data_IF_812698160161
#
_entry.id   IF_812698160161
#
_cell.length_a   1.000
_cell.length_b   1.000
_cell.length_c   1.000
_cell.angle_alpha   90.00
_cell.angle_beta   90.00
_cell.angle_gamma   90.00
#
_symmetry.space_group_name_H-M   'P 1'
#
loop_
_entity.id
_entity.type
_entity.pdbx_description
1 polymer ?
#
# COMPACT_ATOMS: atom_id res chain seq x y z
N UNK A 1 14.84 -35.68 -58.59
CA UNK A 1 13.40 -36.10 -57.75
C UNK A 1 13.12 -36.11 -56.46
N UNK A 2 12.87 -35.10 -55.83
CA UNK A 2 12.06 -34.62 -54.75
C UNK A 2 12.15 -32.92 -54.59
N UNK A 3 11.44 -32.20 -55.42
CA UNK A 3 11.44 -30.82 -55.45
C UNK A 3 10.77 -30.61 -54.54
N UNK A 4 10.84 -29.17 -53.52
CA UNK A 4 10.67 -29.41 -52.26
C UNK A 4 9.15 -28.26 -52.68
N UNK A 5 8.18 -28.16 -52.07
CA UNK A 5 7.05 -27.42 -51.70
C UNK A 5 7.39 -25.54 -51.86
N UNK A 6 6.70 -24.90 -52.53
CA UNK A 6 6.81 -23.41 -52.43
C UNK A 6 5.45 -23.46 -51.63
N UNK A 7 6.12 -22.71 -50.36
CA UNK A 7 4.85 -21.67 -50.00
C UNK A 7 4.86 -20.43 -50.24
N UNK A 8 3.47 -20.72 -50.19
CA UNK A 8 2.60 -19.08 -51.39
C UNK A 8 2.91 -18.24 -50.23
N UNK A 9 3.53 -16.86 -50.73
CA UNK A 9 3.35 -15.66 -50.09
C UNK A 9 1.81 -14.89 -50.56
N UNK A 10 1.22 -14.27 -49.84
CA UNK A 10 0.47 -13.51 -50.25
C UNK A 10 0.17 -12.26 -49.53
N UNK A 11 1.08 -11.39 -49.76
CA UNK A 11 1.00 -10.01 -49.73
C UNK A 11 -0.95 -9.49 -49.67
N UNK A 12 -1.84 -8.74 -48.49
CA UNK A 12 -1.63 -6.84 -48.97
C UNK A 12 -2.94 -6.92 -47.63
N UNK A 13 -2.51 -5.62 -46.92
CA UNK A 13 -2.15 -4.45 -46.64
C UNK A 13 -3.68 -3.93 -46.60
N UNK A 14 -4.18 -3.25 -45.48
CA UNK A 14 -4.04 -2.35 -45.29
C UNK A 14 -4.97 -1.16 -44.21
N UNK A 15 -4.20 -0.23 -43.51
CA UNK A 15 -4.86 0.98 -43.00
C UNK A 15 -6.30 0.59 -42.25
N UNK A 16 -5.84 1.25 -40.64
CA UNK A 16 -5.91 2.13 -40.04
C UNK A 16 -6.97 2.69 -39.84
N UNK A 17 -7.36 3.48 -38.53
CA UNK A 17 -7.62 4.79 -38.14
C UNK A 17 -9.03 4.22 -37.65
N UNK A 18 -9.59 4.66 -36.34
CA UNK A 18 -10.33 5.98 -35.32
C UNK A 18 -10.61 5.38 -34.08
N UNK A 19 -9.56 6.14 -33.51
CA UNK A 19 -9.89 6.86 -32.49
C UNK A 19 -11.48 7.22 -32.21
N UNK A 20 -11.96 6.62 -30.52
CA UNK A 20 -12.70 7.11 -29.72
C UNK A 20 -12.34 8.04 -28.72
N UNK A 21 -12.11 9.13 -29.03
CA UNK A 21 -12.32 10.22 -28.65
C UNK A 21 -13.58 10.21 -27.50
N UNK A 22 -13.44 10.01 -26.57
CA UNK A 22 -14.78 10.21 -25.71
C UNK A 22 -14.72 10.82 -24.33
N UNK A 23 -14.39 12.39 -24.77
CA UNK A 23 -14.01 13.55 -23.95
C UNK A 23 -15.21 13.21 -22.48
N UNK A 24 -14.93 12.88 -21.40
CA UNK A 24 -15.43 12.64 -20.29
C UNK A 24 -14.93 14.14 -19.21
N UNK A 25 -15.47 14.78 -19.71
CA UNK A 25 -15.27 16.49 -18.48
C UNK A 25 -16.06 16.12 -17.26
N UNK A 26 -15.69 15.83 -16.55
CA UNK A 26 -16.50 15.52 -15.21
C UNK A 26 -15.38 15.25 -14.07
N UNK A 27 -14.29 16.16 -12.92
CA UNK A 27 -13.99 15.90 -11.74
C UNK A 27 -12.77 14.67 -12.14
N UNK A 28 -11.64 15.13 -12.04
CA UNK A 28 -10.37 15.52 -11.40
C UNK A 28 -10.56 14.14 -10.62
N UNK A 29 -9.86 12.88 -11.49
CA UNK A 29 -9.44 11.66 -10.91
C UNK A 29 -7.87 12.38 -11.40
N UNK A 30 -6.76 12.08 -10.15
CA UNK A 30 -5.49 12.63 -9.75
C UNK A 30 -4.64 11.93 -10.64
N UNK A 31 -3.81 12.10 -11.35
CA UNK A 31 -2.56 10.94 -12.04
C UNK A 31 -1.90 10.14 -11.07
N UNK A 32 -2.14 10.47 -9.43
CA UNK A 32 -1.99 9.30 -8.38
C UNK A 32 -2.92 7.96 -8.08
N UNK A 33 -3.83 8.23 -8.76
CA UNK A 33 -4.86 7.08 -8.56
C UNK A 33 -4.44 6.00 -10.08
N UNK A 34 -3.31 6.30 -10.79
CA UNK A 34 -3.08 5.08 -11.82
C UNK A 34 -2.26 4.39 -11.24
N UNK A 35 -2.45 3.67 -10.14
CA UNK A 35 -1.76 2.58 -9.98
C UNK A 35 -2.30 1.29 -10.98
N UNK A 36 -1.06 0.63 -11.16
CA UNK A 36 -0.74 0.04 -12.22
C UNK A 36 -1.10 -1.08 -12.27
N UNK A 37 -2.29 -1.73 -12.77
CA UNK A 37 -3.14 -3.23 -12.71
C UNK A 37 -2.31 -4.39 -13.08
N UNK A 38 -1.56 -4.55 -11.98
CA UNK A 38 -0.91 -5.99 -11.53
C UNK A 38 -1.81 -6.92 -10.23
N UNK A 39 -2.86 -7.82 -11.45
CA UNK A 39 -3.33 -8.89 -10.31
C UNK A 39 -2.92 -9.99 -10.15
N UNK A 40 -2.13 -9.65 -9.22
CA UNK A 40 -1.76 -10.90 -8.06
C UNK A 40 -2.24 -10.56 -6.68
N UNK A 41 -3.25 -10.99 -6.07
CA UNK A 41 -3.75 -10.54 -4.71
C UNK A 41 -2.42 -10.57 -3.54
N UNK A 42 -1.78 -9.54 -3.62
CA UNK A 42 -1.47 -9.87 -1.96
C UNK A 42 -2.22 -9.22 -0.75
N UNK A 43 -3.64 -9.79 -1.17
CA UNK A 43 -4.35 -10.03 -0.32
C UNK A 43 -4.45 -11.12 0.80
N UNK A 44 -4.15 -11.01 1.93
CA UNK A 44 -4.20 -12.00 3.45
C UNK A 44 -5.40 -11.75 4.13
N UNK A 45 -5.95 -12.51 4.81
CA UNK A 45 -6.92 -12.37 6.00
C UNK A 45 -6.31 -11.37 6.71
N UNK A 46 -7.84 -10.54 7.02
CA UNK A 46 -7.44 -9.40 7.57
C UNK A 46 -7.05 -9.31 9.15
N UNK A 47 -5.95 -8.44 9.41
CA UNK A 47 -4.76 -8.73 11.00
C UNK A 47 -5.35 -7.07 11.58
N UNK A 48 -5.73 -7.29 12.95
CA UNK A 48 -5.86 -6.24 13.12
C UNK A 48 -4.40 -6.10 14.35
N UNK A 49 -4.35 -4.67 14.33
CA UNK A 49 -2.58 -4.46 15.09
C UNK A 49 -3.08 -3.58 16.10
N UNK A 50 -3.12 -3.17 17.35
CA UNK A 50 -2.97 -2.11 18.35
C UNK A 50 -1.90 -1.49 18.51
N UNK A 51 -1.75 -0.29 18.32
CA UNK A 51 -1.01 0.85 18.57
C UNK A 51 -0.89 2.24 19.46
N UNK A 52 -0.16 2.46 20.44
CA UNK A 52 -0.33 3.71 21.21
C UNK A 52 -0.73 4.82 20.41
N UNK A 53 -0.12 5.03 19.21
CA UNK A 53 -0.84 6.50 18.00
C UNK A 53 -0.43 5.59 17.05
N UNK A 54 -1.20 5.96 15.72
CA UNK A 54 -1.21 6.08 14.29
C UNK A 54 -1.44 6.82 13.53
N UNK A 55 -0.84 7.02 12.31
CA UNK A 55 -1.28 8.30 11.88
C UNK A 55 -0.75 8.51 10.21
N UNK A 56 -1.81 9.07 9.04
CA UNK A 56 -1.22 8.93 7.95
C UNK A 56 -0.07 10.31 7.81
N UNK A 57 1.19 9.83 6.88
CA UNK A 57 2.11 10.68 7.02
C UNK A 57 2.69 10.76 5.57
N UNK A 58 3.60 11.44 5.13
CA UNK A 58 4.38 11.72 3.85
C UNK A 58 5.62 11.80 4.06
N UNK A 59 5.89 10.37 2.93
CA UNK A 59 7.55 10.30 2.75
C UNK A 59 7.84 10.83 1.98
N UNK A 60 8.61 11.96 1.79
CA UNK A 60 9.44 13.10 0.63
C UNK A 60 11.05 11.89 0.27
N UNK A 61 10.86 11.77 -1.08
CA UNK A 61 12.26 11.25 -1.42
C UNK A 61 12.31 12.04 -3.24
N UNK A 62 13.78 12.92 -2.24
CA UNK A 62 14.14 13.80 -3.17
C UNK A 62 15.57 13.04 -3.93
N UNK A 63 15.66 13.12 -5.24
CA UNK A 63 16.65 12.51 -6.15
C UNK A 63 17.66 13.29 -6.49
N UNK A 64 18.66 13.11 -6.99
CA UNK A 64 20.05 14.09 -6.87
C UNK A 64 19.44 14.87 -8.73
N UNK A 65 18.42 14.29 -9.15
CA UNK A 65 18.24 15.61 -10.57
C UNK A 65 17.05 16.30 -9.82
N UNK A 66 16.95 16.38 -8.82
CA UNK A 66 15.84 17.58 -8.34
C UNK A 66 14.40 17.28 -8.08
N UNK A 67 14.01 16.00 -8.60
CA UNK A 67 12.82 15.62 -8.63
C UNK A 67 12.52 15.17 -7.44
N UNK A 68 11.05 15.75 -6.66
CA UNK A 68 10.38 15.28 -5.22
C UNK A 68 9.35 14.30 -5.54
N UNK A 69 9.41 13.04 -5.22
CA UNK A 69 8.43 12.46 -4.73
C UNK A 69 7.80 11.69 -3.72
N UNK A 70 6.73 12.04 -3.73
CA UNK A 70 5.47 11.94 -2.52
C UNK A 70 5.09 11.06 -2.38
N UNK A 71 5.01 9.98 -1.59
CA UNK A 71 4.78 8.52 -1.24
C UNK A 71 3.74 8.71 0.47
N UNK A 72 2.45 7.76 0.31
CA UNK A 72 1.89 7.69 1.81
C UNK A 72 2.46 7.24 2.32
N UNK A 73 2.39 7.32 3.89
CA UNK A 73 3.56 6.66 4.85
C UNK A 73 2.34 6.23 6.11
N UNK A 74 2.55 4.83 6.13
CA UNK A 74 1.75 4.53 7.44
C UNK A 74 2.65 4.77 8.75
N UNK A 75 2.66 5.69 9.87
CA UNK A 75 3.28 5.69 11.05
C UNK A 75 2.90 5.30 12.34
N UNK A 76 3.48 4.44 13.00
CA UNK A 76 3.07 3.49 13.46
C UNK A 76 3.88 3.58 15.07
N UNK A 77 3.23 3.97 16.12
CA UNK A 77 3.86 3.85 17.87
C UNK A 77 3.86 2.75 18.56
N UNK A 78 4.50 1.63 19.06
CA UNK A 78 4.69 0.27 19.53
C UNK A 78 3.84 -0.48 19.10
N UNK A 79 3.50 -0.93 17.71
CA UNK A 79 2.41 -1.60 17.02
C UNK A 79 2.56 -2.92 18.30
N UNK A 80 1.76 -4.09 18.43
CA UNK A 80 1.11 -5.01 18.94
C UNK A 80 0.10 -5.89 18.42
N UNK A 81 0.17 -7.16 18.15
CA UNK A 81 -0.90 -8.29 17.56
C UNK A 81 -1.72 -8.18 18.07
N UNK A 82 -3.26 -7.89 17.64
CA UNK A 82 -4.33 -7.48 18.67
C UNK A 82 -5.01 -9.12 19.13
N UNK A 83 -4.88 -9.88 19.89
CA UNK A 83 -6.05 -11.29 19.92
C UNK A 83 -6.71 -11.24 21.17
N UNK A 84 -6.94 -9.87 21.72
CA UNK A 84 -8.14 -10.01 22.90
C UNK A 84 -8.29 -8.50 23.16
N UNK A 85 -9.20 -8.34 24.15
CA UNK A 85 -10.14 -6.98 24.65
C UNK A 85 -9.31 -5.82 24.83
N UNK A 86 -9.51 -4.66 24.58
CA UNK A 86 -8.61 -3.42 25.30
C UNK A 86 -8.74 -3.33 26.32
N UNK A 87 -7.55 -3.10 27.06
CA UNK A 87 -7.35 -3.22 28.79
C UNK A 87 -7.79 -1.34 29.24
N UNK A 88 -9.11 -1.20 28.58
CA UNK A 88 -9.54 0.03 28.83
C UNK A 88 -8.77 1.31 28.82
N UNK A 89 -8.00 1.37 27.97
CA UNK A 89 -6.97 2.54 27.38
C UNK A 89 -6.88 3.12 25.87
N UNK A 90 -6.96 3.85 25.49
CA UNK A 90 -7.16 4.73 24.75
C UNK A 90 -5.91 3.89 23.46
N UNK A 91 -6.33 3.63 22.21
CA UNK A 91 -5.53 3.27 21.16
C UNK A 91 -5.74 3.43 19.70
N UNK A 92 -4.70 3.41 18.97
CA UNK A 92 -5.17 3.16 17.77
C UNK A 92 -5.24 1.79 17.40
N UNK A 93 -5.97 1.89 16.35
CA UNK A 93 -6.26 0.16 15.79
C UNK A 93 -6.05 0.37 13.95
N UNK A 94 -4.70 -0.89 13.76
CA UNK A 94 -4.51 -0.50 12.17
C UNK A 94 -4.86 -2.21 11.77
N UNK A 95 -5.95 -1.85 10.83
CA UNK A 95 -6.53 -2.49 9.66
C UNK A 95 -6.04 -2.82 8.91
N UNK A 96 -5.94 -3.95 8.13
CA UNK A 96 -4.94 -4.24 6.76
C UNK A 96 -5.45 -5.99 6.61
N UNK A 97 -5.16 -6.00 5.37
CA UNK A 97 -5.82 -7.20 4.18
C UNK A 97 -4.20 -7.39 3.48
N UNK A 98 -3.44 -6.32 3.31
CA UNK A 98 -2.04 -6.53 2.62
C UNK A 98 -1.25 -7.29 3.41
N UNK A 99 -0.36 -8.70 3.14
CA UNK A 99 0.28 -9.79 3.49
C UNK A 99 1.86 -8.90 3.47
N UNK A 100 2.39 -8.32 2.80
CA UNK A 100 3.13 -7.33 2.70
C UNK A 100 3.57 -6.45 3.93
N UNK A 101 2.31 -5.60 3.79
CA UNK A 101 2.70 -4.71 4.98
C UNK A 101 2.12 -5.80 6.73
N UNK A 102 1.55 -6.18 6.71
CA UNK A 102 1.40 -7.50 7.88
C UNK A 102 2.73 -8.37 8.17
N UNK A 103 3.43 -8.69 7.33
CA UNK A 103 4.87 -8.87 7.43
C UNK A 103 5.67 -8.43 8.07
N UNK A 104 5.51 -7.06 7.52
CA UNK A 104 6.89 -5.97 7.90
C UNK A 104 6.44 -5.54 9.81
N UNK A 105 5.11 -5.28 9.75
CA UNK A 105 4.63 -5.02 11.38
C UNK A 105 5.25 -6.40 12.13
N UNK A 106 4.81 -7.61 11.76
CA UNK A 106 5.19 -8.68 12.91
C UNK A 106 6.53 -9.10 12.92
N UNK A 107 7.72 -8.69 11.91
CA UNK A 107 8.74 -8.98 11.84
C UNK A 107 9.32 -7.97 12.88
N UNK A 108 8.78 -7.19 13.10
CA UNK A 108 9.17 -5.94 14.06
C UNK A 108 8.64 -6.30 15.31
N UNK A 109 7.43 -6.62 15.09
CA UNK A 109 7.17 -7.37 16.79
C UNK A 109 7.56 -8.33 16.79
N UNK A 110 7.98 -9.27 16.36
CA UNK A 110 8.89 -10.35 16.97
C UNK A 110 10.01 -10.54 17.18
N UNK A 111 10.72 -9.58 17.13
CA UNK A 111 12.10 -8.78 17.18
C UNK A 111 12.88 -9.00 16.46
N UNK A 112 12.62 -9.32 14.80
CA UNK A 112 13.90 -9.80 13.87
C UNK A 112 14.53 -8.38 13.41
N UNK A 113 13.83 -7.38 13.65
CA UNK A 113 14.40 -6.22 13.41
C UNK A 113 15.19 -5.58 14.86
N UNK A 114 16.30 -5.53 14.95
CA UNK A 114 16.97 -4.84 16.10
C UNK A 114 16.69 -3.53 16.55
N UNK A 115 15.45 -3.03 16.77
CA UNK A 115 14.63 -1.59 16.92
C UNK A 115 14.49 -1.57 18.28
N UNK A 116 15.20 -1.15 18.83
CA UNK A 116 15.56 -0.32 20.37
C UNK A 116 14.51 0.80 20.85
N UNK A 117 14.28 0.24 21.97
CA UNK A 117 13.16 1.72 21.92
C UNK A 117 13.89 3.16 22.16
N UNK A 118 12.63 3.87 21.26
CA UNK A 118 13.36 4.88 20.50
C UNK A 118 14.08 5.12 19.18
N UNK A 119 13.85 3.91 18.62
CA UNK A 119 14.65 4.05 17.33
C UNK A 119 13.44 3.61 16.36
N UNK A 120 13.15 4.23 14.83
CA UNK A 120 12.74 4.74 13.95
C UNK A 120 13.02 3.50 12.91
N UNK A 121 12.16 2.64 12.51
CA UNK A 121 12.28 1.75 11.57
C UNK A 121 11.42 1.70 10.25
N UNK A 122 11.61 2.35 8.98
CA UNK A 122 10.90 2.52 7.68
C UNK A 122 11.51 1.61 6.47
N UNK A 123 10.28 1.27 6.06
CA UNK A 123 9.69 0.12 4.73
C UNK A 123 9.21 0.80 4.12
N UNK A 124 9.76 0.16 3.13
CA UNK A 124 9.11 -0.08 2.02
C UNK A 124 8.10 -1.25 1.69
N UNK A 125 6.69 -0.77 1.52
CA UNK A 125 5.69 -2.10 1.15
C UNK A 125 5.91 -2.79 -0.57
N UNK A 126 6.37 -1.80 -1.27
CA UNK A 126 6.83 -2.55 -2.73
C UNK A 126 5.61 -1.97 -3.72
N UNK A 127 4.26 -2.03 -2.92
CA UNK A 127 2.81 -2.12 -3.76
C UNK A 127 2.02 -0.74 -2.39
N UNK A 128 1.48 0.01 -3.19
CA UNK A 128 0.57 0.64 -2.14
C UNK A 128 -0.69 -0.16 -0.94
N UNK A 129 -0.46 -0.43 -0.08
CA UNK A 129 -1.54 -1.27 0.81
C UNK A 129 -2.77 -0.14 1.38
N UNK A 130 -3.74 -0.72 1.15
CA UNK A 130 -5.10 -0.30 2.02
C UNK A 130 -4.99 -0.14 3.29
N UNK A 131 -5.13 0.87 4.06
CA UNK A 131 -5.15 0.62 5.61
C UNK A 131 -6.09 1.42 5.93
N UNK A 132 -6.83 0.84 7.60
CA UNK A 132 -7.60 1.48 8.13
C UNK A 132 -7.05 1.46 9.87
N UNK A 133 -7.50 2.99 10.16
CA UNK A 133 -7.05 3.43 11.18
C UNK A 133 -8.42 3.57 12.33
N UNK A 134 -8.83 2.61 12.92
CA UNK A 134 -9.55 3.28 13.94
C UNK A 134 -9.37 3.61 15.42
N UNK A 135 -9.29 4.78 15.47
CA UNK A 135 -9.10 5.85 16.85
C UNK A 135 -9.74 5.74 18.10
N UNK A 136 -10.18 4.59 19.25
CA UNK A 136 -10.14 4.35 20.05
C UNK A 136 -9.84 5.04 21.27
N UNK A 137 -11.22 5.31 22.50
CA UNK A 137 -11.32 6.02 23.36
C UNK A 137 -11.07 4.98 25.07
N UNK A 138 -10.93 5.22 25.67
CA UNK A 138 -10.52 4.28 26.84
C UNK A 138 -11.70 3.81 27.23
N UNK A 139 -12.69 3.86 26.96
CA UNK A 139 -14.02 3.15 27.37
C UNK A 139 -14.54 2.07 25.88
N UNK A 140 -13.66 1.60 24.81
CA UNK A 140 -13.65 1.32 23.83
C UNK A 140 -14.50 1.76 22.48
N UNK A 141 -14.82 2.84 22.60
CA UNK A 141 -15.73 3.35 21.45
C UNK A 141 -14.93 4.06 20.25
N UNK A 142 -14.90 3.38 19.25
CA UNK A 142 -14.38 4.35 17.96
C UNK A 142 -14.77 6.10 18.08
N UNK A 143 -13.66 6.61 18.00
CA UNK A 143 -13.87 8.31 18.17
C UNK A 143 -13.76 8.41 16.44
N UNK A 144 -13.02 8.47 15.34
CA UNK A 144 -12.27 8.13 13.97
C UNK A 144 -12.45 6.86 13.48
N UNK A 145 -12.44 7.38 12.30
CA UNK A 145 -12.02 6.30 11.08
C UNK A 145 -11.32 6.31 9.85
N UNK A 146 -10.29 6.45 9.60
CA UNK A 146 -9.56 7.13 8.72
C UNK A 146 -8.97 5.92 7.97
N UNK A 147 -9.57 5.81 6.41
CA UNK A 147 -8.98 4.89 5.50
C UNK A 147 -8.32 5.78 3.99
N UNK A 148 -7.02 5.22 4.08
CA UNK A 148 -5.75 5.76 3.34
C UNK A 148 -5.11 4.62 2.83
N UNK A 149 -4.46 4.76 1.92
CA UNK A 149 -3.23 3.79 0.51
C UNK A 149 -1.46 4.51 1.28
N UNK A 150 -1.28 3.10 2.06
CA UNK A 150 0.54 3.85 1.94
C UNK A 150 1.17 2.38 1.28
N UNK A 151 2.59 3.82 0.67
CA UNK A 151 3.40 2.95 0.34
C UNK A 151 4.54 2.68 1.07
N UNK A 152 4.80 3.19 2.36
CA UNK A 152 5.64 3.21 3.22
C UNK A 152 5.31 2.61 4.77
N UNK A 153 6.00 2.21 5.37
CA UNK A 153 5.48 1.91 6.95
C UNK A 153 6.89 2.31 7.62
N UNK A 154 6.45 2.97 8.73
CA UNK A 154 7.33 3.89 10.12
C UNK A 154 6.79 3.42 11.05
N UNK A 155 7.70 2.59 11.95
CA UNK A 155 7.62 1.67 13.08
C UNK A 155 8.65 2.47 14.26
N UNK A 156 8.01 2.58 15.00
CA UNK A 156 8.78 2.95 16.78
C UNK A 156 8.43 2.25 17.54
N UNK A 157 9.54 1.89 18.48
CA UNK A 157 9.33 0.80 19.27
C UNK A 157 10.12 0.91 20.62
#
# INVERSE_FOLDING_TARGET
MVDEIPMQFTRTAQICALAACVFAWGCGISPWEQGVAGTESDEAAERVFACDAANFAEYRDQRESGLLMRHGMLHMEHPTERNGPLGGRSCVLVRTSSASLQAKILDVIGGKYPINTGFVATFALGRTSLVTLEKIDGDGKVLSTETERAAFVEIVR
#
